data_IF_689381694667
#
_entry.id   IF_689381694667
#
_cell.length_a   1.000
_cell.length_b   1.000
_cell.length_c   1.000
_cell.angle_alpha   90.00
_cell.angle_beta   90.00
_cell.angle_gamma   90.00
#
_symmetry.space_group_name_H-M   'P 1'
#
loop_
_entity.id
_entity.type
_entity.pdbx_description
1 polymer ?
#
# COMPACT_ATOMS: atom_id res chain seq x y z
N UNK A 1 -11.02 12.01 -46.10
CA UNK A 1 -10.83 12.48 -44.60
C UNK A 1 -10.39 10.89 -43.99
N UNK A 2 -9.11 11.41 -43.50
CA UNK A 2 -8.45 10.53 -42.62
C UNK A 2 -9.18 10.69 -41.09
N UNK A 3 -9.67 9.41 -40.82
CA UNK A 3 -9.46 9.42 -39.63
C UNK A 3 -8.54 8.82 -38.72
N UNK A 4 -7.92 10.13 -37.88
CA UNK A 4 -7.08 9.55 -36.86
C UNK A 4 -7.21 9.05 -35.37
N UNK A 5 -6.85 7.54 -35.39
CA UNK A 5 -7.49 6.56 -34.54
C UNK A 5 -6.68 7.16 -33.01
N UNK A 6 -7.19 7.92 -31.85
CA UNK A 6 -6.46 8.47 -31.27
C UNK A 6 -6.54 6.75 -30.19
N UNK A 7 -5.14 6.32 -29.83
CA UNK A 7 -5.12 5.36 -28.84
C UNK A 7 -4.87 5.78 -27.42
N UNK A 8 -6.11 5.76 -26.22
CA UNK A 8 -6.15 5.75 -25.09
C UNK A 8 -5.23 4.86 -24.94
N UNK A 9 -4.33 5.01 -23.96
CA UNK A 9 -3.66 4.10 -23.22
C UNK A 9 -3.92 4.51 -21.56
N UNK A 10 -4.75 3.66 -20.99
CA UNK A 10 -5.46 3.76 -20.00
C UNK A 10 -4.39 2.85 -18.90
N UNK A 11 -3.65 3.61 -18.29
CA UNK A 11 -2.90 3.09 -17.69
C UNK A 11 -3.95 2.89 -15.52
N UNK A 12 -3.60 1.43 -15.88
CA UNK A 12 -4.49 0.87 -14.61
C UNK A 12 -3.94 1.56 -13.23
N UNK A 13 -4.77 1.89 -12.57
CA UNK A 13 -4.61 2.13 -11.28
C UNK A 13 -4.59 0.88 -10.86
N UNK A 14 -4.02 0.24 -9.91
CA UNK A 14 -4.01 -0.70 -9.01
C UNK A 14 -4.13 -0.42 -7.93
N UNK A 15 -5.36 -0.33 -7.36
CA UNK A 15 -5.29 -0.25 -6.33
C UNK A 15 -5.58 -1.77 -5.56
N UNK A 16 -4.39 -1.67 -4.80
CA UNK A 16 -3.65 -2.85 -3.94
C UNK A 16 -4.13 -2.96 -2.34
N UNK A 17 -4.60 -3.65 -2.18
CA UNK A 17 -5.15 -4.55 -1.08
C UNK A 17 -3.88 -5.46 -0.34
N UNK A 18 -3.35 -4.97 0.83
CA UNK A 18 -2.27 -4.90 1.64
C UNK A 18 -2.43 -5.35 2.94
N UNK A 19 -2.17 -6.58 3.65
CA UNK A 19 -1.88 -7.54 4.84
C UNK A 19 -3.39 -7.14 5.78
N UNK A 20 -3.38 -7.33 6.99
CA UNK A 20 -4.06 -7.80 7.93
C UNK A 20 -3.93 -6.83 8.16
N UNK A 21 -4.49 -4.82 7.73
CA UNK A 21 -4.39 -3.72 8.47
C UNK A 21 -5.68 -3.26 9.30
N UNK A 22 -5.41 -2.69 10.30
CA UNK A 22 -4.61 -1.86 10.47
C UNK A 22 -2.98 -2.62 11.32
N UNK A 23 -1.78 -2.11 11.06
CA UNK A 23 -0.98 -2.60 11.64
C UNK A 23 -0.08 -1.43 12.72
N UNK A 24 -0.37 -1.87 13.61
CA UNK A 24 0.12 -0.93 15.14
C UNK A 24 1.65 -0.91 14.53
N UNK A 25 2.16 0.42 15.51
CA UNK A 25 3.51 0.56 15.69
C UNK A 25 3.68 1.59 16.66
N UNK A 26 5.54 2.08 16.85
CA UNK A 26 5.08 2.33 18.31
C UNK A 26 4.71 4.13 18.15
N UNK A 27 4.05 4.93 16.83
CA UNK A 27 3.52 6.45 17.14
C UNK A 27 2.41 6.45 16.23
N UNK A 28 1.57 4.93 15.53
CA UNK A 28 0.51 4.92 15.97
C UNK A 28 0.25 3.60 15.31
N UNK A 29 -1.02 3.89 13.90
CA UNK A 29 -1.05 2.72 13.19
C UNK A 29 -1.29 2.95 11.85
N UNK A 30 -0.83 1.83 11.29
CA UNK A 30 -0.80 1.85 9.14
C UNK A 30 -2.03 1.63 8.75
N UNK A 31 -3.25 2.33 8.52
CA UNK A 31 -4.43 2.54 7.78
C UNK A 31 -4.38 1.82 6.87
N UNK A 32 -3.70 2.18 5.69
CA UNK A 32 -3.78 2.05 4.40
C UNK A 32 -2.22 2.43 3.54
N UNK A 33 -1.57 1.23 2.50
CA UNK A 33 -0.78 1.15 2.12
C UNK A 33 -1.41 1.64 0.78
N UNK A 34 -0.20 2.30 0.02
CA UNK A 34 -0.43 2.25 -1.68
C UNK A 34 0.88 2.58 -2.13
N UNK A 35 0.87 2.26 -3.32
CA UNK A 35 1.89 1.99 -4.19
C UNK A 35 1.77 2.63 -5.39
N UNK A 36 3.21 3.64 -5.88
CA UNK A 36 2.50 3.74 -6.71
C UNK A 36 3.41 4.49 -7.82
N UNK A 37 3.52 4.64 -8.96
CA UNK A 37 4.67 5.14 -9.82
C UNK A 37 4.36 6.68 -10.45
N UNK A 38 3.36 7.49 -10.28
CA UNK A 38 2.69 8.11 -10.52
C UNK A 38 3.22 9.86 -10.09
N UNK A 39 3.86 10.99 -10.55
CA UNK A 39 3.92 12.22 -9.74
C UNK A 39 3.84 12.18 -7.80
N UNK A 40 4.06 12.74 -7.15
CA UNK A 40 3.93 12.76 -6.28
C UNK A 40 4.08 14.50 -5.53
N UNK A 41 3.62 14.91 -5.37
CA UNK A 41 3.77 16.76 -4.93
C UNK A 41 4.72 16.46 -3.42
N UNK A 42 5.56 17.25 -3.60
CA UNK A 42 7.08 17.48 -2.54
C UNK A 42 6.77 19.31 -2.26
N UNK A 43 7.63 19.92 -1.43
CA UNK A 43 8.31 21.07 -1.07
C UNK A 43 9.43 21.35 -1.71
N UNK A 44 9.84 21.74 -2.46
CA UNK A 44 10.93 22.28 -3.37
C UNK A 44 11.76 23.35 -1.97
N UNK A 45 12.69 22.39 -1.06
CA UNK A 45 13.28 22.94 -0.39
C UNK A 45 14.27 23.78 -0.66
N UNK A 46 15.20 23.77 -1.96
CA UNK A 46 15.66 25.20 -2.38
C UNK A 46 14.75 26.36 -2.28
N UNK A 47 13.87 26.05 -3.01
CA UNK A 47 12.99 27.57 -3.05
C UNK A 47 12.54 28.19 -1.65
N UNK A 48 12.13 26.82 -1.33
CA UNK A 48 12.04 27.42 0.37
C UNK A 48 12.59 28.05 1.16
N UNK A 49 14.55 27.85 0.91
CA UNK A 49 15.47 28.20 1.35
C UNK A 49 15.84 29.91 1.11
N UNK A 50 16.08 29.74 -0.42
CA UNK A 50 15.61 30.89 -0.82
C UNK A 50 14.97 32.30 -0.83
N UNK A 51 13.24 31.79 -0.06
CA UNK A 51 12.28 32.53 0.47
C UNK A 51 12.60 32.55 2.15
N UNK A 52 13.45 31.88 2.82
CA UNK A 52 13.87 32.28 3.96
C UNK A 52 12.45 31.55 4.41
N UNK A 53 11.47 30.47 3.74
CA UNK A 53 10.64 29.56 4.84
C UNK A 53 10.97 28.36 5.12
N UNK A 54 11.65 28.67 6.47
CA UNK A 54 12.38 27.18 6.65
C UNK A 54 11.86 26.44 7.79
N UNK A 55 10.29 26.65 8.45
CA UNK A 55 9.38 26.00 8.74
C UNK A 55 7.97 25.30 7.62
N UNK A 56 7.69 24.45 7.86
CA UNK A 56 6.34 23.51 7.12
C UNK A 56 5.21 24.52 7.68
N UNK A 57 4.18 24.53 6.61
CA UNK A 57 3.20 25.33 7.04
C UNK A 57 1.86 24.11 6.53
N UNK A 58 0.34 24.45 6.82
CA UNK A 58 -0.23 23.50 6.97
C UNK A 58 -1.23 23.74 5.00
N UNK A 59 -0.67 24.99 4.81
CA UNK A 59 -0.57 25.16 3.29
C UNK A 59 0.55 25.76 2.46
N UNK A 60 1.00 24.93 2.17
CA UNK A 60 2.39 25.03 1.53
C UNK A 60 1.89 25.49 -0.21
N UNK A 61 2.20 27.29 -0.16
CA UNK A 61 2.06 27.88 -1.21
C UNK A 61 2.46 26.65 -3.11
N UNK A 62 1.72 26.97 -3.82
CA UNK A 62 1.75 26.57 -5.29
C UNK A 62 3.43 26.58 -5.94
N UNK A 63 4.03 27.61 -5.29
CA UNK A 63 5.32 28.32 -6.21
C UNK A 63 6.89 27.63 -5.33
N UNK A 64 6.48 27.18 -3.89
CA UNK A 64 6.84 26.50 -3.35
C UNK A 64 6.98 24.86 -3.71
N UNK A 65 6.01 24.14 -4.47
CA UNK A 65 5.69 22.82 -4.51
C UNK A 65 6.87 22.62 -5.71
N UNK A 66 7.10 21.33 -5.81
CA UNK A 66 7.14 20.76 -7.02
C UNK A 66 6.48 19.02 -7.15
N UNK A 67 6.42 18.69 -8.39
CA UNK A 67 6.23 17.28 -9.09
C UNK A 67 7.27 16.53 -9.07
N UNK A 68 7.51 14.93 -8.33
CA UNK A 68 8.61 14.48 -8.22
C UNK A 68 8.14 12.85 -8.66
N UNK A 69 8.56 12.44 -9.84
CA UNK A 69 8.13 10.77 -9.89
C UNK A 69 9.18 10.16 -9.30
N UNK A 70 9.20 9.02 -8.93
CA UNK A 70 10.11 8.14 -8.53
C UNK A 70 11.08 7.95 -9.54
N UNK A 71 12.46 7.70 -8.66
CA UNK A 71 13.69 7.19 -9.88
C UNK A 71 12.99 5.82 -10.36
N UNK A 72 13.77 5.97 -11.80
CA UNK A 72 14.06 4.83 -13.05
C UNK A 72 14.13 3.55 -12.33
N UNK A 73 13.29 2.78 -12.15
CA UNK A 73 12.92 1.23 -11.84
C UNK A 73 12.65 1.11 -10.09
N UNK A 74 12.26 2.58 -9.95
CA UNK A 74 11.80 2.33 -8.33
C UNK A 74 10.25 2.87 -8.21
N UNK A 75 9.44 3.10 -7.31
CA UNK A 75 8.36 3.42 -7.31
C UNK A 75 7.91 3.72 -5.38
N UNK A 76 7.18 4.75 -5.48
CA UNK A 76 6.34 5.50 -4.11
C UNK A 76 5.23 4.43 -3.32
N UNK A 77 6.03 4.14 -2.08
CA UNK A 77 5.31 3.64 -0.89
C UNK A 77 4.74 4.70 -0.47
N UNK A 78 3.61 5.00 -0.07
CA UNK A 78 2.68 6.16 0.71
C UNK A 78 2.36 5.24 1.84
N UNK A 79 2.07 5.64 2.92
CA UNK A 79 1.72 4.99 4.48
C UNK A 79 0.84 6.13 4.86
N UNK A 80 -0.50 5.86 4.68
CA UNK A 80 -1.59 6.25 5.90
C UNK A 80 -1.65 6.20 6.61
N UNK A 81 -1.05 6.95 7.83
CA UNK A 81 -0.91 6.53 9.49
C UNK A 81 -2.17 7.49 10.32
N UNK A 82 -2.53 7.02 11.49
CA UNK A 82 -3.52 7.73 12.74
C UNK A 82 -2.39 7.24 13.48
N UNK A 83 -2.07 8.44 13.82
CA UNK A 83 -0.82 8.69 15.04
C UNK A 83 -1.61 8.80 16.11
N UNK A 84 -1.29 7.93 17.28
CA UNK A 84 -1.28 7.91 18.57
C UNK A 84 -1.31 9.27 19.08
N UNK A 85 -2.17 10.00 19.71
CA UNK A 85 -2.10 11.31 20.76
C UNK A 85 -0.77 11.04 21.32
N UNK A 86 -0.13 12.59 21.82
CA UNK A 86 1.01 12.99 22.64
C UNK A 86 2.25 12.45 21.79
N UNK A 87 2.24 11.25 20.86
CA UNK A 87 3.09 11.17 20.22
C UNK A 87 3.90 12.30 18.83
N UNK A 88 4.95 12.21 18.86
CA UNK A 88 5.61 13.25 17.83
C UNK A 88 6.20 12.23 16.45
N UNK A 89 5.89 12.83 15.29
CA UNK A 89 6.15 11.90 13.95
C UNK A 89 6.73 13.29 13.29
N UNK A 90 7.71 12.84 12.65
CA UNK A 90 8.85 13.41 11.89
C UNK A 90 9.11 12.55 11.00
N UNK A 91 9.61 12.73 9.37
CA UNK A 91 10.31 12.06 8.26
C UNK A 91 11.78 11.24 8.97
N UNK A 92 12.01 11.88 10.24
CA UNK A 92 13.69 11.26 10.53
C UNK A 92 13.80 9.94 11.24
N UNK A 93 12.34 9.64 11.96
CA UNK A 93 11.87 8.87 12.81
C UNK A 93 11.72 7.66 12.29
N UNK A 94 11.42 7.06 10.84
CA UNK A 94 11.00 6.26 10.54
C UNK A 94 11.74 5.57 8.69
N UNK A 95 11.94 4.69 8.69
CA UNK A 95 12.41 4.04 7.59
C UNK A 95 11.90 2.71 7.16
N UNK A 96 11.84 2.46 6.07
CA UNK A 96 11.30 0.97 5.19
C UNK A 96 12.34 -0.22 5.20
N UNK A 97 12.58 -0.98 5.55
CA UNK A 97 13.61 -2.19 5.71
C UNK A 97 13.12 -3.28 4.52
N UNK A 98 14.07 -3.49 3.87
CA UNK A 98 13.65 -5.08 3.12
C UNK A 98 14.89 -5.45 2.82
N UNK A 99 15.17 -6.46 3.00
CA UNK A 99 16.41 -7.47 2.85
C UNK A 99 17.23 -6.74 3.18
N UNK A 100 17.46 -6.50 4.42
CA UNK A 100 18.75 -5.61 5.21
C UNK A 100 19.22 -3.88 4.10
N UNK A 101 18.72 -3.85 3.53
CA UNK A 101 18.69 -2.02 2.60
C UNK A 101 17.16 -1.35 3.73
N UNK A 102 17.88 -0.21 3.71
CA UNK A 102 17.11 1.25 4.54
C UNK A 102 16.59 1.98 3.45
N UNK A 103 15.49 2.40 3.58
CA UNK A 103 14.43 3.97 2.79
C UNK A 103 14.21 4.83 3.43
N UNK A 104 14.63 5.15 3.28
CA UNK A 104 14.41 6.76 4.65
C UNK A 104 12.81 7.29 3.86
N UNK A 105 12.46 7.77 5.14
CA UNK A 105 11.03 8.62 4.34
C UNK A 105 11.71 9.62 3.94
N UNK A 106 10.81 10.10 2.70
CA UNK A 106 11.10 11.29 2.05
C UNK A 106 10.45 12.88 2.54
N UNK A 107 9.23 12.17 3.37
CA UNK A 107 8.38 13.28 3.89
C UNK A 107 6.79 12.72 4.15
N UNK A 108 6.06 13.97 4.59
CA UNK A 108 4.65 13.79 5.61
C UNK A 108 4.17 14.95 5.05
N UNK A 109 3.15 14.17 4.64
CA UNK A 109 1.84 15.27 4.57
C UNK A 109 0.60 14.92 4.69
N UNK A 110 -0.07 16.20 5.10
CA UNK A 110 -1.52 16.19 6.11
C UNK A 110 -2.55 15.90 4.63
N UNK A 111 -3.58 14.68 5.33
CA UNK A 111 -4.51 14.45 4.41
C UNK A 111 -5.11 15.43 3.40
N UNK A 112 -5.12 16.90 4.11
CA UNK A 112 -5.85 18.04 3.74
C UNK A 112 -5.33 18.80 2.62
N UNK A 113 -3.86 18.53 2.47
CA UNK A 113 -2.98 19.15 1.34
C UNK A 113 -2.45 18.23 0.67
N UNK A 114 -2.01 16.93 1.18
CA UNK A 114 -1.08 16.31 -0.07
C UNK A 114 -0.08 16.84 -0.22
N UNK A 115 0.54 17.51 0.11
CA UNK A 115 2.21 18.44 -0.02
C UNK A 115 2.89 17.37 1.04
N UNK A 116 4.10 16.41 0.50
CA UNK A 116 5.01 16.10 1.71
C UNK A 116 6.14 16.78 1.47
N UNK A 117 6.28 17.73 2.68
CA UNK A 117 7.39 18.32 3.26
C UNK A 117 8.42 17.63 4.33
N UNK A 118 9.59 17.15 3.91
CA UNK A 118 10.65 16.32 4.66
C UNK A 118 10.94 17.14 6.33
N UNK A 119 10.61 18.02 6.29
CA UNK A 119 10.60 19.25 7.51
C UNK A 119 9.71 19.15 8.43
N UNK A 120 8.59 18.29 8.35
CA UNK A 120 7.46 18.76 8.50
C UNK A 120 7.46 17.42 10.21
N UNK A 121 6.92 18.06 10.93
CA UNK A 121 6.29 17.46 12.54
C UNK A 121 5.18 17.88 13.03
N UNK A 122 4.85 16.33 13.41
CA UNK A 122 3.42 16.58 13.72
C UNK A 122 3.79 16.10 15.27
N UNK A 123 2.90 16.91 15.57
CA UNK A 123 3.27 16.93 17.09
C UNK A 123 1.64 16.43 17.94
N UNK A 124 1.56 16.04 18.56
CA UNK A 124 0.11 15.44 19.02
C UNK A 124 -1.41 15.58 18.43
N UNK A 125 -1.04 15.29 17.04
CA UNK A 125 -2.21 15.17 16.28
C UNK A 125 -2.89 13.46 16.26
N UNK A 126 -4.32 13.70 16.20
CA UNK A 126 -4.75 12.69 15.90
C UNK A 126 -5.57 12.74 14.46
N UNK A 127 -5.08 13.23 13.50
CA UNK A 127 -5.69 12.93 11.79
C UNK A 127 -4.88 12.43 11.52
N UNK A 128 -5.16 11.64 10.32
CA UNK A 128 -4.20 10.86 9.99
C UNK A 128 -3.46 11.96 8.60
N UNK A 129 -2.13 10.89 8.49
CA UNK A 129 -1.39 11.47 7.93
C UNK A 129 -0.77 10.68 6.87
N UNK A 130 0.17 11.30 5.98
CA UNK A 130 1.03 10.42 5.19
C UNK A 130 2.24 10.53 5.23
N UNK A 131 3.22 9.40 5.28
CA UNK A 131 4.37 9.26 4.99
C UNK A 131 4.68 8.63 3.60
N UNK A 132 5.47 8.86 2.75
CA UNK A 132 6.47 8.68 1.62
C UNK A 132 7.69 7.86 0.96
N UNK A 133 8.14 7.25 0.57
CA UNK A 133 9.18 6.38 0.39
C UNK A 133 9.22 6.22 -1.19
N UNK A 134 10.66 5.86 -1.50
CA UNK A 134 10.91 5.40 -2.40
C UNK A 134 11.61 4.15 -2.70
N UNK A 135 11.26 2.92 -3.38
CA UNK A 135 11.26 1.47 -3.25
C UNK A 135 11.74 0.98 -4.65
N UNK A 136 12.52 0.05 -4.91
CA UNK A 136 12.48 -0.94 -6.10
C UNK A 136 10.94 -1.58 -5.95
N UNK A 137 10.38 -1.91 -6.94
CA UNK A 137 9.11 -2.08 -7.18
C UNK A 137 8.86 -3.79 -7.31
N UNK A 138 10.01 -4.51 -7.22
CA UNK A 138 10.13 -6.15 -6.46
C UNK A 138 10.05 -6.18 -4.92
N UNK A 139 10.36 -5.22 -3.86
CA UNK A 139 10.47 -5.95 -2.25
C UNK A 139 9.29 -6.29 -2.11
N UNK A 140 9.94 -7.75 -1.13
CA UNK A 140 9.40 -8.40 -0.17
C UNK A 140 9.91 -7.75 1.09
N UNK A 141 8.60 -8.49 1.51
CA UNK A 141 8.77 -8.43 3.31
C UNK A 141 9.34 -6.73 3.94
N UNK A 142 8.47 -6.07 3.76
CA UNK A 142 8.83 -4.64 3.94
C UNK A 142 8.71 -4.39 5.19
N UNK A 143 9.44 -3.61 6.00
CA UNK A 143 9.19 -3.56 7.52
C UNK A 143 9.41 -1.80 7.57
N UNK A 144 8.17 -1.26 8.15
CA UNK A 144 8.36 0.05 9.07
C UNK A 144 8.71 0.26 10.21
N UNK A 145 10.53 0.56 10.42
CA UNK A 145 11.22 1.09 11.39
C UNK A 145 11.36 1.73 11.89
N UNK A 146 11.66 2.18 13.56
CA UNK A 146 11.86 3.41 13.84
C UNK A 146 13.67 3.80 13.71
N UNK A 147 14.06 4.60 13.72
CA UNK A 147 15.21 4.95 13.83
C UNK A 147 16.16 4.78 15.08
N UNK A 148 15.05 5.48 15.66
CA UNK A 148 16.18 4.95 17.30
C UNK A 148 15.78 3.53 17.87
N UNK A 149 17.25 3.14 17.86
CA UNK A 149 17.26 2.18 18.97
C UNK A 149 16.75 2.59 20.60
N UNK A 150 16.07 2.01 21.11
CA UNK A 150 15.76 2.41 22.71
C UNK A 150 14.28 2.89 22.82
N UNK A 151 13.18 3.15 21.78
CA UNK A 151 11.81 3.66 22.07
C UNK A 151 11.20 2.01 22.70
N UNK A 152 10.43 1.78 23.24
CA UNK A 152 9.73 0.82 23.23
C UNK A 152 8.79 0.29 22.22
N UNK A 153 9.44 -0.43 21.43
CA UNK A 153 9.34 -1.05 19.76
C UNK A 153 8.05 -1.86 19.76
N UNK A 154 7.00 -1.82 19.49
CA UNK A 154 6.32 -3.29 18.83
C UNK A 154 6.88 -2.89 17.21
N UNK A 155 7.47 -4.02 16.93
CA UNK A 155 7.43 -4.04 15.32
C UNK A 155 6.61 -4.05 14.70
N UNK A 156 6.28 -3.38 13.94
CA UNK A 156 5.43 -3.36 12.84
C UNK A 156 5.55 -4.87 12.04
N UNK A 157 4.09 -5.19 11.85
CA UNK A 157 4.60 -6.41 11.27
C UNK A 157 4.77 -6.29 9.81
N UNK A 158 5.01 -7.41 9.08
CA UNK A 158 5.38 -7.30 7.85
C UNK A 158 4.76 -6.79 6.31
N UNK A 159 5.07 -5.65 6.20
CA UNK A 159 3.55 -4.62 5.14
C UNK A 159 4.00 -5.43 4.15
N UNK A 160 3.12 -6.25 3.19
CA UNK A 160 3.35 -6.58 2.04
C UNK A 160 3.17 -5.92 0.52
N UNK A 161 4.25 -5.47 -0.21
CA UNK A 161 4.13 -4.45 -1.01
C UNK A 161 3.48 -5.20 -2.10
N UNK A 162 3.10 -6.55 -2.66
CA UNK A 162 3.32 -7.21 -3.86
C UNK A 162 2.26 -8.27 -3.77
N UNK A 163 1.37 -8.40 -4.41
CA UNK A 163 -0.04 -9.46 -4.17
C UNK A 163 0.52 -10.86 -4.41
N UNK A 164 0.81 -11.51 -3.68
CA UNK A 164 1.28 -12.69 -3.67
C UNK A 164 -0.53 -13.62 -4.54
N UNK A 165 -0.15 -13.69 -5.55
CA UNK A 165 -1.69 -14.15 -6.11
C UNK A 165 -1.43 -16.09 -5.52
N UNK A 166 -3.16 -15.16 -4.81
CA UNK A 166 -4.03 -16.23 -4.36
C UNK A 166 -3.94 -17.70 -5.17
N UNK A 167 -2.90 -18.76 -4.56
CA UNK A 167 -3.04 -20.28 -5.11
C UNK A 167 -4.24 -20.32 -5.34
N UNK A 168 -4.94 -20.49 -6.74
CA UNK A 168 -5.95 -21.32 -6.69
C UNK A 168 -6.23 -22.34 -5.90
N UNK A 169 -6.85 -22.26 -4.94
CA UNK A 169 -7.55 -23.56 -5.01
C UNK A 169 -8.54 -24.36 -5.98
N UNK A 170 -7.63 -25.32 -6.53
CA UNK A 170 -7.86 -26.19 -7.79
C UNK A 170 -9.17 -26.70 -7.03
N UNK A 171 -10.39 -26.70 -7.85
CA UNK A 171 -11.68 -27.39 -7.29
C UNK A 171 -11.61 -28.71 -7.41
N UNK A 172 -11.43 -29.52 -6.22
CA UNK A 172 -11.02 -30.84 -6.07
C UNK A 172 -12.05 -31.49 -6.98
N UNK A 173 -11.49 -32.03 -8.16
CA UNK A 173 -11.95 -33.04 -9.06
C UNK A 173 -12.88 -33.97 -8.30
N UNK A 174 -14.16 -34.14 -7.86
CA UNK A 174 -14.97 -34.94 -7.63
C UNK A 174 -14.95 -36.39 -8.76
N UNK A 175 -13.81 -36.81 -8.91
CA UNK A 175 -13.79 -38.16 -9.50
C UNK A 175 -15.27 -39.12 -8.92
N UNK A 176 -16.55 -39.18 -9.57
CA UNK A 176 -17.13 -40.13 -9.69
C UNK A 176 -17.67 -40.48 -11.02
N UNK A 177 -16.95 -42.12 -11.17
CA UNK A 177 -17.41 -42.78 -12.43
C UNK A 177 -18.38 -43.81 -11.80
N UNK A 178 -18.82 -44.71 -12.73
CA UNK A 178 -20.09 -44.78 -12.80
C UNK A 178 -21.23 -45.61 -12.05
N UNK A 179 -22.40 -45.42 -12.34
CA UNK A 179 -23.28 -46.02 -12.35
C UNK A 179 -24.75 -46.02 -13.65
N UNK A 180 -24.74 -46.49 -14.53
CA UNK A 180 -25.51 -47.68 -14.89
C UNK A 180 -27.34 -47.29 -14.33
N UNK A 181 -27.64 -47.48 -15.59
CA UNK A 181 -29.61 -48.11 -15.80
C UNK A 181 -29.66 -49.12 -14.17
N UNK A 182 -30.95 -48.83 -13.84
CA UNK A 182 -31.97 -49.39 -14.18
C UNK A 182 -33.24 -49.22 -13.73
N UNK A 183 -34.24 -48.49 -14.61
CA UNK A 183 -35.65 -49.02 -14.41
C UNK A 183 -36.65 -49.31 -13.06
N UNK A 184 -37.24 -48.24 -12.48
CA UNK A 184 -38.03 -48.94 -11.67
C UNK A 184 -39.75 -49.17 -12.44
N UNK A 185 -40.41 -50.64 -12.19
CA UNK A 185 -41.45 -51.10 -12.44
C UNK A 185 -41.71 -52.29 -11.96
N UNK A 186 -43.22 -52.27 -11.19
CA UNK A 186 -43.21 -53.10 -10.63
C UNK A 186 -44.55 -54.01 -11.32
N UNK A 187 -45.20 -55.04 -10.29
CA UNK A 187 -45.11 -56.49 -9.83
C UNK A 187 -45.50 -57.72 -10.00
N UNK A 188 -45.27 -58.83 -10.27
CA UNK A 188 -45.73 -59.80 -9.18
C UNK A 188 -46.66 -60.67 -10.45
N UNK A 189 -46.62 -62.25 -10.37
CA UNK A 189 -47.62 -63.14 -10.27
C UNK A 189 -47.77 -63.80 -12.18
N UNK A 190 -47.73 -65.23 -11.97
CA UNK A 190 -47.46 -66.18 -11.53
C UNK A 190 -48.20 -67.10 -12.63
N UNK A 191 -47.36 -68.28 -13.19
CA UNK A 191 -47.49 -69.54 -14.05
C UNK A 191 -46.66 -70.43 -14.49
N UNK A 192 -46.95 -71.19 -13.54
CA UNK A 192 -46.28 -72.60 -14.50
C UNK A 192 -46.13 -73.67 -13.52
N UNK A 193 -47.58 -74.63 -13.19
CA UNK A 193 -47.53 -75.83 -13.22
C UNK A 193 -47.45 -76.80 -14.58
N UNK A 194 -46.42 -77.57 -14.27
CA UNK A 194 -46.85 -79.06 -14.96
C UNK A 194 -45.54 -78.84 -15.71
#
# INVERSE_FOLDING_TARGET
MKLTLAILVTVATIASAIADLPIAFHAGKIETVQVTTEAQRFTNLEKCAAQNKKSPTSEVPEDLCEDKEPSTGKQFVILKIIPTPTRTISPFDYKLVSDGNDFPCLGLALVSNNVYDFRRKIHESSEPIFLIFETPSNLENVMLTCVYAGLPYIPAGPIQLIEKPAEEEKPAVAEEKPAANDEEEKPAANDEEE
#
